data_IF_487791455579
#
_entry.id   IF_487791455579
#
_cell.length_a   1.000
_cell.length_b   1.000
_cell.length_c   1.000
_cell.angle_alpha   90.00
_cell.angle_beta   90.00
_cell.angle_gamma   90.00
#
_symmetry.space_group_name_H-M   'P 1'
#
loop_
_entity.id
_entity.type
_entity.pdbx_description
1 polymer ?
#
# COMPACT_ATOMS: atom_id res chain seq x y z
N UNK A 1 -18.03 20.16 -33.44
CA UNK A 1 -18.55 20.78 -31.71
C UNK A 1 -17.51 20.06 -31.42
N UNK A 2 -16.70 21.42 -30.84
CA UNK A 2 -15.47 21.11 -29.20
C UNK A 2 -16.64 20.82 -28.38
N UNK A 3 -16.25 19.66 -27.83
CA UNK A 3 -16.90 19.23 -26.34
C UNK A 3 -15.99 20.32 -25.36
N UNK A 4 -15.67 21.47 -24.71
CA UNK A 4 -15.37 21.93 -24.04
C UNK A 4 -15.28 21.33 -22.82
N UNK A 5 -14.43 20.22 -22.64
CA UNK A 5 -14.28 19.88 -20.69
C UNK A 5 -14.63 20.75 -19.87
N UNK A 6 -15.26 20.90 -19.22
CA UNK A 6 -16.01 21.98 -17.97
C UNK A 6 -14.64 20.78 -16.82
N UNK A 7 -13.85 21.44 -16.38
CA UNK A 7 -12.97 21.08 -15.25
C UNK A 7 -13.90 21.19 -13.98
N UNK A 8 -14.60 20.24 -13.34
CA UNK A 8 -15.65 20.15 -12.27
C UNK A 8 -15.33 21.13 -11.38
N UNK A 9 -15.91 22.30 -11.01
CA UNK A 9 -16.01 22.77 -9.72
C UNK A 9 -15.87 21.86 -8.50
N UNK A 10 -15.72 20.74 -8.29
CA UNK A 10 -15.58 20.21 -7.14
C UNK A 10 -14.16 20.15 -6.16
N UNK A 11 -14.18 20.20 -4.92
CA UNK A 11 -13.11 20.08 -3.78
C UNK A 11 -11.69 19.10 -5.09
N UNK A 12 -10.60 19.16 -4.70
CA UNK A 12 -9.35 18.63 -5.26
C UNK A 12 -8.93 17.58 -4.25
N UNK A 13 -8.56 16.35 -4.70
CA UNK A 13 -8.06 15.08 -4.30
C UNK A 13 -6.52 15.27 -4.59
N UNK A 14 -5.40 15.28 -3.85
CA UNK A 14 -3.70 15.20 -4.44
C UNK A 14 -3.53 14.09 -3.67
N UNK A 15 -3.15 13.18 -5.23
CA UNK A 15 -2.67 11.90 -5.29
C UNK A 15 -1.22 11.81 -4.81
N UNK A 16 -0.22 11.56 -3.84
CA UNK A 16 1.30 11.31 -4.31
C UNK A 16 1.67 10.22 -4.58
N UNK A 17 2.68 9.47 -4.87
CA UNK A 17 2.72 8.14 -5.42
C UNK A 17 1.97 7.77 -6.62
N UNK A 18 0.85 8.53 -7.23
CA UNK A 18 0.58 8.26 -8.16
C UNK A 18 0.98 7.52 -9.26
N UNK A 19 1.88 7.25 -9.68
CA UNK A 19 2.49 6.60 -10.87
C UNK A 19 3.03 5.37 -10.19
N UNK A 20 2.67 4.99 -9.23
CA UNK A 20 2.63 3.69 -8.60
C UNK A 20 2.17 2.74 -8.83
N UNK A 21 2.39 2.11 -7.86
CA UNK A 21 1.24 0.26 -8.43
C UNK A 21 0.03 0.49 -8.05
N UNK A 22 0.02 0.84 -6.55
CA UNK A 22 -0.96 1.51 -5.57
C UNK A 22 -1.41 2.72 -5.95
N UNK A 23 -1.34 3.95 -5.96
CA UNK A 23 -1.10 4.75 -6.28
C UNK A 23 -2.49 5.48 -7.38
N UNK A 24 -1.77 4.88 -8.80
CA UNK A 24 -2.70 4.49 -9.71
C UNK A 24 -3.60 3.66 -9.84
N UNK A 25 -3.63 2.75 -8.77
CA UNK A 25 -5.30 2.06 -8.38
C UNK A 25 -6.41 3.21 -7.67
N UNK A 26 -5.49 3.94 -6.93
CA UNK A 26 -6.36 4.60 -5.69
C UNK A 26 -6.42 6.27 -7.11
N UNK A 27 -5.86 6.32 -7.72
CA UNK A 27 -6.71 7.78 -9.00
C UNK A 27 -7.38 7.11 -9.55
N UNK A 28 -7.42 5.90 -9.96
CA UNK A 28 -8.85 5.27 -10.66
C UNK A 28 -9.69 5.26 -9.89
N UNK A 29 -9.92 4.57 -8.50
CA UNK A 29 -11.04 4.39 -7.64
C UNK A 29 -11.33 5.72 -7.22
N UNK A 30 -10.94 7.29 -7.47
CA UNK A 30 -10.98 8.47 -7.07
C UNK A 30 -12.03 9.10 -7.96
N UNK A 31 -11.34 8.48 -9.19
CA UNK A 31 -12.22 9.07 -10.59
C UNK A 31 -13.53 8.18 -10.89
N UNK A 32 -13.25 6.83 -10.62
CA UNK A 32 -14.81 6.33 -10.40
C UNK A 32 -15.28 7.02 -9.71
N UNK A 33 -15.43 7.69 -8.71
CA UNK A 33 -15.99 8.24 -7.82
C UNK A 33 -16.79 9.65 -7.84
N UNK A 34 -16.10 10.35 -9.50
CA UNK A 34 -16.37 11.61 -9.62
C UNK A 34 -15.29 12.46 -9.32
N UNK A 35 -14.49 11.99 -8.59
CA UNK A 35 -13.28 13.14 -7.72
C UNK A 35 -12.43 13.38 -9.10
N UNK A 36 -12.01 15.26 -8.77
CA UNK A 36 -10.79 15.60 -9.09
C UNK A 36 -9.87 15.61 -8.39
N UNK A 37 -9.00 14.69 -9.35
CA UNK A 37 -7.55 13.96 -9.16
C UNK A 37 -6.34 14.52 -9.69
N UNK A 38 -6.10 15.68 -8.67
CA UNK A 38 -4.40 15.93 -9.19
C UNK A 38 -3.28 14.96 -8.60
N UNK A 39 -2.49 14.81 -9.78
CA UNK A 39 -1.30 13.91 -9.05
C UNK A 39 0.29 15.17 -8.43
N UNK A 40 0.89 14.48 -8.25
CA UNK A 40 2.62 14.92 -7.87
C UNK A 40 3.00 14.12 -8.56
N UNK A 41 3.76 14.52 -9.24
CA UNK A 41 4.63 13.98 -10.27
C UNK A 41 6.02 14.23 -10.64
N UNK A 42 7.32 13.58 -9.96
CA UNK A 42 8.34 13.88 -10.24
C UNK A 42 9.07 14.57 -11.47
N UNK A 43 9.90 15.60 -11.71
CA UNK A 43 10.69 15.54 -12.89
C UNK A 43 11.00 14.42 -13.62
N UNK A 44 10.89 14.23 -15.00
CA UNK A 44 11.60 13.22 -15.73
C UNK A 44 10.80 11.90 -15.71
N UNK A 45 9.94 11.88 -14.67
CA UNK A 45 8.83 10.55 -14.86
C UNK A 45 7.09 11.09 -15.92
N UNK A 46 7.28 9.93 -16.87
CA UNK A 46 5.99 9.73 -17.69
C UNK A 46 5.01 9.93 -16.81
N UNK A 47 4.22 11.23 -17.27
CA UNK A 47 2.56 11.55 -16.44
C UNK A 47 1.70 10.92 -17.73
N UNK A 48 1.96 10.50 -19.10
CA UNK A 48 1.10 10.48 -19.83
C UNK A 48 -0.31 9.42 -19.60
N UNK A 49 -0.04 8.42 -19.04
CA UNK A 49 -0.86 7.46 -18.45
C UNK A 49 -2.19 8.28 -17.34
N UNK A 50 -1.81 9.11 -16.73
CA UNK A 50 -2.29 9.95 -15.65
C UNK A 50 -3.65 11.01 -16.50
N UNK A 51 -2.68 11.63 -17.06
CA UNK A 51 -3.49 12.78 -18.49
C UNK A 51 -4.68 12.35 -19.54
N UNK A 52 -4.13 10.93 -20.08
CA UNK A 52 -4.99 10.29 -20.63
C UNK A 52 -6.31 10.03 -19.98
N UNK A 53 -6.41 9.71 -18.40
CA UNK A 53 -7.59 9.47 -17.28
C UNK A 53 -8.14 10.82 -16.75
N UNK A 54 -7.78 11.99 -17.29
CA UNK A 54 -8.45 13.33 -16.94
C UNK A 54 -7.60 13.92 -15.68
N UNK A 55 -6.57 13.63 -15.17
CA UNK A 55 -5.83 13.74 -13.99
C UNK A 55 -5.18 15.11 -14.11
N UNK A 56 -5.31 15.94 -13.33
CA UNK A 56 -3.55 17.26 -13.63
C UNK A 56 -2.94 16.71 -12.74
N UNK A 57 -1.78 17.21 -13.66
CA UNK A 57 -0.59 16.72 -13.21
C UNK A 57 0.40 18.40 -12.78
N UNK A 58 0.52 17.94 -11.21
CA UNK A 58 1.90 19.08 -10.73
C UNK A 58 3.27 18.26 -10.66
N UNK A 59 3.74 19.04 -11.37
CA UNK A 59 5.53 18.97 -11.32
C UNK A 59 6.17 19.11 -9.96
N UNK A 60 6.74 18.05 -8.89
CA UNK A 60 7.60 18.57 -7.88
C UNK A 60 7.76 17.07 -6.93
N UNK A 61 8.17 17.48 -6.01
CA UNK A 61 8.76 16.26 -5.35
C UNK A 61 8.62 16.35 -3.96
N UNK A 62 8.30 15.82 -2.87
CA UNK A 62 8.45 15.55 -1.80
C UNK A 62 9.85 15.74 -0.74
N UNK A 63 10.72 15.90 -1.41
CA UNK A 63 11.46 16.54 -0.78
C UNK A 63 12.13 18.12 -1.41
N UNK A 64 11.04 18.74 -2.33
CA UNK A 64 11.48 20.31 -2.33
C UNK A 64 9.65 20.66 -1.78
N UNK A 65 10.28 21.58 -0.86
CA UNK A 65 9.11 22.12 0.33
C UNK A 65 7.82 23.03 -0.54
N UNK A 66 8.76 24.00 -1.35
CA UNK A 66 8.13 25.03 -2.21
C UNK A 66 7.37 24.15 -3.57
N UNK A 67 7.87 22.86 -4.22
CA UNK A 67 6.85 22.26 -5.10
C UNK A 67 5.52 21.77 -4.21
N UNK A 68 5.34 21.42 -3.56
CA UNK A 68 4.60 20.88 -2.08
C UNK A 68 3.44 21.94 -1.72
N UNK A 69 3.71 23.72 -1.86
CA UNK A 69 3.07 24.35 -1.99
C UNK A 69 2.17 24.88 -2.86
N UNK A 70 2.91 24.75 -4.00
CA UNK A 70 2.45 24.62 -5.17
C UNK A 70 1.12 23.44 -5.31
N UNK A 71 1.49 22.66 -5.20
CA UNK A 71 0.79 21.15 -5.25
C UNK A 71 -0.64 21.18 -4.28
N UNK A 72 -0.53 21.88 -3.32
CA UNK A 72 -1.45 22.04 -2.31
C UNK A 72 -2.42 23.17 -2.52
N UNK A 73 -2.18 23.92 -3.66
CA UNK A 73 -3.16 25.37 -3.79
C UNK A 73 -4.31 24.33 -4.39
N UNK A 74 -5.61 24.62 -3.14
CA UNK A 74 -6.88 24.20 -3.54
C UNK A 74 -7.13 23.03 -3.49
N UNK A 75 -6.75 21.90 -2.87
CA UNK A 75 -6.63 20.85 -2.09
C UNK A 75 -7.56 21.03 -0.79
N UNK A 76 -8.30 19.66 -1.47
CA UNK A 76 -9.20 19.88 0.03
C UNK A 76 -9.11 18.24 0.81
N UNK A 77 -8.47 17.53 0.12
CA UNK A 77 -8.19 15.69 0.34
C UNK A 77 -6.62 15.82 -0.14
N UNK A 78 -5.49 15.07 0.72
CA UNK A 78 -3.90 14.03 0.23
C UNK A 78 -4.45 13.27 0.39
N UNK A 79 -4.48 12.14 -0.61
CA UNK A 79 -3.62 10.37 -0.25
C UNK A 79 -2.15 10.20 -0.72
N UNK A 80 -1.58 9.53 -0.02
CA UNK A 80 -0.14 9.22 0.15
C UNK A 80 0.25 8.01 0.43
N UNK A 81 0.78 7.25 -1.28
CA UNK A 81 1.09 6.03 -1.18
C UNK A 81 2.32 5.75 -1.30
N UNK A 82 3.37 6.99 -1.20
CA UNK A 82 4.62 6.92 -1.56
C UNK A 82 5.61 6.39 -0.44
N UNK A 83 6.67 5.51 -0.93
CA UNK A 83 7.73 4.27 -0.43
C UNK A 83 9.05 4.87 -0.93
N UNK A 84 9.98 5.09 -0.25
CA UNK A 84 11.02 5.24 -0.37
C UNK A 84 12.14 3.79 0.01
N UNK A 85 11.24 2.02 0.33
CA UNK A 85 11.46 1.49 1.17
C UNK A 85 12.28 0.59 -0.51
N UNK A 86 11.20 0.44 -1.10
CA UNK A 86 11.69 -0.23 -2.81
C UNK A 86 12.24 1.12 -3.50
N UNK A 87 13.31 1.84 -3.64
CA UNK A 87 13.62 2.65 -3.97
C UNK A 87 13.34 2.88 -6.04
N UNK A 88 12.82 3.62 -6.67
CA UNK A 88 12.72 3.93 -7.91
C UNK A 88 13.78 4.48 -8.70
N UNK A 89 14.72 5.71 -7.55
CA UNK A 89 15.65 6.50 -8.34
C UNK A 89 16.68 6.37 -7.20
N UNK A 90 17.78 6.68 -7.56
CA UNK A 90 19.04 7.30 -6.53
C UNK A 90 18.87 8.32 -5.71
N UNK A 91 18.97 7.73 -4.33
CA UNK A 91 18.34 8.80 -3.53
C UNK A 91 17.06 8.24 -2.65
N UNK A 92 16.38 7.62 -3.12
CA UNK A 92 15.32 7.36 -2.52
C UNK A 92 15.64 6.45 -1.64
N UNK A 93 15.30 6.96 -0.05
CA UNK A 93 15.60 5.57 1.07
C UNK A 93 14.23 6.23 2.31
N UNK A 94 14.82 4.86 3.53
CA UNK A 94 13.71 5.01 4.39
C UNK A 94 13.52 6.45 4.82
N UNK A 95 14.90 7.20 5.12
CA UNK A 95 15.08 8.77 5.59
C UNK A 95 14.59 9.56 4.60
N UNK A 96 14.77 9.24 3.31
CA UNK A 96 14.91 10.72 2.19
C UNK A 96 12.47 10.25 2.21
N UNK A 97 12.39 9.41 1.53
CA UNK A 97 11.07 9.52 1.29
C UNK A 97 9.89 8.79 2.27
N UNK A 98 10.23 8.21 2.70
CA UNK A 98 9.71 7.62 4.13
C UNK A 98 9.49 8.59 5.30
N UNK A 99 10.55 9.07 5.69
CA UNK A 99 10.34 10.11 6.98
C UNK A 99 10.83 11.51 6.50
N UNK A 100 11.80 12.41 5.80
CA UNK A 100 11.46 13.68 5.27
C UNK A 100 10.43 14.00 4.72
N UNK A 101 10.15 13.17 3.27
CA UNK A 101 9.46 13.27 2.32
C UNK A 101 7.92 13.46 3.01
N UNK A 102 7.75 12.54 3.93
CA UNK A 102 6.00 12.55 4.46
C UNK A 102 6.15 13.77 5.62
N UNK A 103 7.10 13.76 5.98
CA UNK A 103 7.19 15.11 7.22
C UNK A 103 6.78 16.57 6.57
N UNK A 104 7.30 16.90 5.30
CA UNK A 104 7.02 17.84 4.34
C UNK A 104 5.84 17.65 3.86
N UNK A 105 5.08 16.34 3.19
CA UNK A 105 3.90 16.80 3.14
C UNK A 105 2.66 16.77 4.07
N UNK A 106 3.51 16.73 5.08
CA UNK A 106 2.30 16.91 6.30
C UNK A 106 2.62 18.12 7.27
N UNK A 107 3.57 19.02 6.45
CA UNK A 107 3.94 20.67 7.42
C UNK A 107 3.38 21.36 6.21
N UNK A 108 3.39 20.75 4.71
CA UNK A 108 2.52 21.59 3.48
C UNK A 108 1.28 21.34 3.89
N UNK A 109 0.16 20.29 4.43
CA UNK A 109 -0.72 20.30 4.14
C UNK A 109 -1.77 20.23 5.18
N UNK A 110 -1.01 21.06 6.69
CA UNK A 110 -0.92 21.67 7.76
C UNK A 110 -1.07 23.08 7.37
N UNK A 111 -0.15 23.80 6.20
CA UNK A 111 0.03 25.30 6.15
C UNK A 111 -0.73 25.79 4.94
N UNK A 112 -1.43 24.42 3.74
CA UNK A 112 -2.73 24.86 3.14
C UNK A 112 -3.89 24.47 3.88
N UNK A 113 -3.68 24.14 5.37
CA UNK A 113 -5.57 23.96 6.07
C UNK A 113 -6.00 22.82 5.18
N UNK A 114 -5.26 21.91 4.74
CA UNK A 114 -6.21 20.73 4.13
C UNK A 114 -7.17 19.81 5.11
N UNK A 115 -8.39 19.55 4.27
CA UNK A 115 -9.39 19.11 5.07
C UNK A 115 -8.99 17.62 5.49
N UNK A 116 -7.94 16.55 4.79
CA UNK A 116 -8.27 15.05 5.11
C UNK A 116 -7.00 14.80 4.39
N UNK A 117 -5.95 14.30 5.11
CA UNK A 117 -4.69 13.44 5.28
C UNK A 117 -5.27 12.05 5.06
N UNK A 118 -5.07 11.24 3.99
CA UNK A 118 -4.91 9.95 4.11
C UNK A 118 -3.69 9.57 3.84
N UNK A 119 -3.56 8.73 4.95
CA UNK A 119 -1.85 8.00 5.10
C UNK A 119 -1.87 6.18 4.91
N UNK A 120 -0.97 6.24 3.71
CA UNK A 120 -0.94 4.09 3.82
C UNK A 120 -0.09 3.88 4.70
N UNK A 121 -0.42 3.13 5.51
CA UNK A 121 0.84 3.01 6.94
C UNK A 121 1.02 1.18 6.36
N UNK A 122 1.35 1.00 7.51
CA UNK A 122 1.56 -0.91 7.76
C UNK A 122 0.72 -1.44 8.72
N UNK A 123 0.17 -2.73 8.49
CA UNK A 123 -0.60 -3.38 9.50
C UNK A 123 0.36 -3.48 10.48
N UNK A 124 0.16 -3.22 12.13
CA UNK A 124 0.77 -3.41 13.19
C UNK A 124 2.05 -2.64 13.62
N UNK A 125 2.17 -1.48 12.43
CA UNK A 125 3.51 -0.66 12.66
C UNK A 125 3.90 -0.42 14.21
N UNK A 126 2.70 -0.16 14.97
CA UNK A 126 3.07 0.29 16.58
C UNK A 126 3.56 -0.88 17.21
N UNK A 127 3.54 -2.53 16.86
CA UNK A 127 4.14 -3.20 17.53
C UNK A 127 5.34 -3.86 17.15
N UNK A 128 5.88 -3.54 16.16
CA UNK A 128 7.20 -3.91 14.98
C UNK A 128 8.33 -2.82 15.37
N UNK A 129 8.91 -2.58 16.54
CA UNK A 129 9.69 -1.88 16.77
C UNK A 129 11.14 -1.72 15.99
N UNK A 130 10.93 -3.32 15.75
CA UNK A 130 12.26 -4.18 15.21
C UNK A 130 12.38 -4.13 13.76
N UNK A 131 11.43 -3.85 13.15
CA UNK A 131 11.42 -3.56 11.62
C UNK A 131 11.61 -2.32 11.10
N UNK A 132 12.14 -1.62 10.35
CA UNK A 132 12.88 -0.28 10.57
C UNK A 132 11.88 0.37 9.15
N UNK A 133 11.37 -0.35 8.18
CA UNK A 133 9.91 0.06 7.47
C UNK A 133 8.66 -0.02 7.97
N UNK A 134 8.57 -0.90 9.15
CA UNK A 134 6.97 -0.75 10.22
C UNK A 134 7.18 0.48 10.68
N UNK A 135 8.26 0.59 11.73
CA UNK A 135 8.67 1.37 12.45
C UNK A 135 8.60 2.91 12.02
N UNK A 136 8.53 2.94 11.01
CA UNK A 136 9.05 4.52 10.35
C UNK A 136 7.19 4.86 9.57
N UNK A 137 6.59 3.78 9.58
CA UNK A 137 5.27 4.44 8.98
C UNK A 137 4.65 4.93 10.80
N UNK A 138 4.50 4.19 11.69
CA UNK A 138 4.71 4.65 13.03
C UNK A 138 4.64 5.75 13.40
N UNK A 139 5.92 6.31 13.21
CA UNK A 139 6.79 8.04 13.34
C UNK A 139 6.34 8.70 12.56
N UNK A 140 6.14 8.07 11.17
CA UNK A 140 4.86 9.29 10.28
C UNK A 140 3.52 9.64 10.80
N UNK A 141 2.83 8.21 11.57
CA UNK A 141 1.28 8.44 11.89
C UNK A 141 1.58 8.98 13.11
N UNK A 142 2.53 9.37 14.30
CA UNK A 142 2.54 10.12 15.75
C UNK A 142 2.70 11.62 15.01
N UNK A 143 3.62 11.73 13.99
CA UNK A 143 3.75 12.93 13.57
C UNK A 143 2.87 14.12 12.79
N UNK A 144 1.56 12.81 12.32
CA UNK A 144 0.39 13.42 11.48
C UNK A 144 -0.24 13.81 12.39
N UNK A 145 -0.71 13.10 13.22
CA UNK A 145 -1.85 13.21 14.62
C UNK A 145 -1.03 14.77 15.03
N UNK A 146 0.57 14.73 15.94
CA UNK A 146 0.66 15.78 16.35
C UNK A 146 0.60 17.35 15.74
N UNK A 147 0.69 16.90 14.68
CA UNK A 147 0.40 17.95 13.67
C UNK A 147 -0.48 19.07 13.70
N UNK A 148 -1.76 18.08 14.12
CA UNK A 148 -3.71 18.65 13.85
C UNK A 148 -3.89 18.61 12.60
N UNK A 149 -3.61 18.00 11.99
CA UNK A 149 -4.19 17.90 10.50
C UNK A 149 -5.05 16.81 10.38
N UNK A 150 -6.53 17.23 10.30
CA UNK A 150 -7.45 15.77 10.19
C UNK A 150 -7.09 14.55 9.27
N UNK A 151 -7.03 13.63 9.98
CA UNK A 151 -6.14 12.52 8.96
C UNK A 151 -7.28 11.37 9.48
N UNK A 152 -6.61 10.22 8.41
CA UNK A 152 -7.08 8.42 8.34
C UNK A 152 -5.61 8.26 8.34
N UNK A 153 -5.52 7.12 8.92
CA UNK A 153 -4.03 6.03 8.23
C UNK A 153 -4.89 4.61 8.21
N UNK A 154 -4.36 4.46 7.22
CA UNK A 154 -5.36 3.06 6.65
C UNK A 154 -3.62 2.23 6.85
N UNK A 155 -3.88 0.82 7.45
CA UNK A 155 -2.89 0.14 7.88
C UNK A 155 -3.41 -1.30 7.06
N UNK A 156 -2.87 -1.72 5.87
CA UNK A 156 -2.86 -2.65 4.94
C UNK A 156 -2.00 -3.88 5.44
N UNK A 157 -2.68 -5.29 5.33
CA UNK A 157 -1.61 -6.19 5.72
C UNK A 157 -0.84 -6.69 4.27
N UNK A 158 -0.31 -7.85 4.38
CA UNK A 158 0.50 -8.07 3.10
C UNK A 158 -0.37 -8.02 1.84
N UNK A 159 0.25 -7.63 0.89
CA UNK A 159 -0.60 -7.28 -0.41
C UNK A 159 -0.11 -8.34 -1.27
N UNK A 160 -1.75 -9.03 -1.74
CA UNK A 160 -1.86 -9.63 -3.04
C UNK A 160 -1.95 -9.18 -4.09
N UNK A 161 -1.34 -9.29 -5.24
CA UNK A 161 -1.11 -8.48 -6.70
C UNK A 161 -0.61 -6.88 -6.80
N UNK A 162 0.26 -7.04 -5.51
CA UNK A 162 1.33 -5.86 -5.77
C UNK A 162 2.58 -6.28 -6.53
N UNK A 163 3.15 -7.49 -6.27
CA UNK A 163 3.99 -8.09 -6.82
C UNK A 163 3.77 -9.53 -7.37
N UNK A 164 4.25 -10.23 -7.90
CA UNK A 164 4.08 -11.29 -8.22
C UNK A 164 4.94 -12.92 -7.38
N UNK A 165 3.84 -13.04 -6.52
CA UNK A 165 4.67 -13.59 -5.52
C UNK A 165 4.90 -15.27 -5.84
N UNK A 166 3.50 -15.58 -6.74
CA UNK A 166 3.03 -16.89 -6.74
C UNK A 166 3.48 -17.73 -8.11
N UNK A 167 3.19 -16.85 -9.29
CA UNK A 167 2.57 -17.26 -10.75
C UNK A 167 3.34 -18.12 -11.73
N UNK A 168 5.27 -17.22 -11.37
CA UNK A 168 6.17 -18.62 -11.76
C UNK A 168 6.19 -19.97 -11.05
N UNK A 169 6.11 -20.49 -9.70
CA UNK A 169 6.03 -21.65 -9.18
C UNK A 169 4.67 -21.80 -9.32
N UNK A 170 3.45 -21.15 -9.32
CA UNK A 170 1.98 -21.85 -9.57
C UNK A 170 2.13 -22.52 -11.14
N UNK A 171 3.13 -21.81 -12.13
CA UNK A 171 3.14 -22.55 -13.76
C UNK A 171 3.92 -24.48 -13.25
N UNK A 172 4.23 -23.93 -12.07
CA UNK A 172 5.24 -25.31 -11.68
C UNK A 172 4.88 -26.33 -10.65
N UNK A 173 2.83 -26.18 -10.38
CA UNK A 173 2.72 -27.21 -10.01
C UNK A 173 2.80 -26.70 -7.85
N UNK A 174 3.72 -25.38 -7.85
CA UNK A 174 4.29 -25.28 -6.46
C UNK A 174 4.35 -23.67 -6.02
N UNK A 175 4.39 -23.77 -4.43
CA UNK A 175 4.29 -21.82 -3.91
C UNK A 175 5.69 -22.18 -2.85
N UNK A 176 6.38 -21.30 -2.98
CA UNK A 176 7.52 -21.33 -1.92
C UNK A 176 7.04 -20.65 -0.33
N UNK A 177 7.35 -21.57 0.59
CA UNK A 177 7.53 -20.85 1.74
C UNK A 177 8.55 -20.26 2.06
N UNK A 178 9.07 -19.05 3.18
CA UNK A 178 10.36 -19.48 3.72
C UNK A 178 10.07 -19.22 4.98
N UNK A 179 10.83 -20.09 5.98
CA UNK A 179 10.89 -20.85 7.58
C UNK A 179 9.60 -21.58 7.95
N UNK A 180 8.41 -20.87 7.67
CA UNK A 180 6.88 -21.64 8.42
C UNK A 180 6.09 -21.51 6.99
N UNK A 181 5.47 -22.79 7.15
CA UNK A 181 4.34 -22.99 5.46
C UNK A 181 2.93 -22.66 6.71
N UNK A 182 2.87 -22.70 8.39
CA UNK A 182 1.50 -22.97 8.84
C UNK A 182 1.68 -21.55 10.08
N UNK A 183 2.61 -20.60 9.90
CA UNK A 183 2.40 -19.56 10.47
C UNK A 183 1.91 -18.04 9.49
N UNK A 184 0.48 -17.59 10.16
CA UNK A 184 -0.70 -17.47 9.65
C UNK A 184 -0.34 -15.58 9.94
N UNK A 185 -0.53 -14.85 8.53
CA UNK A 185 -0.35 -13.52 8.86
C UNK A 185 -1.81 -13.00 7.54
N UNK A 186 -2.49 -11.69 7.81
CA UNK A 186 -3.17 -11.20 7.24
C UNK A 186 -2.66 -10.65 5.81
N UNK A 187 -3.75 -10.90 5.14
CA UNK A 187 -2.76 -10.61 3.21
C UNK A 187 -4.18 -9.21 2.59
N UNK A 188 -4.25 -8.86 1.92
CA UNK A 188 -5.71 -7.91 1.40
C UNK A 188 -5.07 -7.77 -0.54
N UNK A 189 -6.11 -7.97 -1.25
CA UNK A 189 -5.67 -7.32 -2.50
C UNK A 189 -5.40 -5.93 -1.97
N UNK A 190 -4.40 -5.70 -3.64
CA UNK A 190 -4.25 -4.35 -3.49
C UNK A 190 -5.38 -3.21 -4.10
N UNK A 191 -6.12 -3.83 -4.90
CA UNK A 191 -7.34 -3.11 -4.97
C UNK A 191 -8.50 -2.41 -4.70
N UNK A 192 -8.73 -3.52 -3.42
CA UNK A 192 -8.82 -2.91 -1.95
C UNK A 192 -8.75 -2.24 -0.79
N UNK A 193 -7.12 -2.04 -1.06
CA UNK A 193 -7.31 -1.29 -0.54
C UNK A 193 -6.52 0.17 -0.96
N UNK A 194 -6.59 0.62 -2.70
CA UNK A 194 -6.82 1.43 -3.03
C UNK A 194 -8.49 1.90 -3.02
N UNK A 195 -9.37 0.91 -2.69
CA UNK A 195 -10.78 1.02 -2.50
C UNK A 195 -10.88 1.86 -1.39
N UNK A 196 -10.23 1.72 -0.42
CA UNK A 196 -10.48 2.00 0.80
C UNK A 196 -9.76 3.35 1.05
N UNK A 197 -8.95 3.62 0.59
CA UNK A 197 -8.21 4.57 0.18
C UNK A 197 -8.56 5.68 -0.22
N UNK A 198 -10.00 5.72 -1.21
CA UNK A 198 -10.23 6.61 -2.06
C UNK A 198 -11.87 6.84 -1.32
N UNK A 199 -12.12 5.79 -0.22
CA UNK A 199 -13.90 6.08 0.50
C UNK A 199 -13.16 6.24 1.30
N UNK A 200 -11.47 6.69 2.55
CA UNK A 200 -11.45 7.31 3.53
C UNK A 200 -10.96 8.98 3.09
N UNK A 201 -11.24 9.18 2.12
CA UNK A 201 -11.19 10.49 1.75
C UNK A 201 -12.84 11.37 2.13
N UNK A 202 -13.59 10.56 2.35
CA UNK A 202 -14.82 11.17 2.46
C UNK A 202 -15.82 10.64 3.60
N UNK A 203 -15.19 9.36 4.02
CA UNK A 203 -15.81 9.07 5.68
C UNK A 203 -15.48 9.72 6.44
N UNK A 204 -16.92 10.63 7.32
CA UNK A 204 -15.87 11.57 8.34
C UNK A 204 -15.56 10.36 9.90
N UNK A 205 -16.48 8.99 9.97
CA UNK A 205 -15.88 8.85 11.38
C UNK A 205 -15.16 8.25 11.17
N UNK A 206 -13.82 8.75 9.54
CA UNK A 206 -12.72 8.20 9.52
C UNK A 206 -11.84 8.90 10.12
N UNK A 207 -12.07 9.49 10.47
CA UNK A 207 -11.29 11.28 11.11
C UNK A 207 -10.52 10.75 12.44
N UNK A 208 -9.12 10.91 12.47
CA UNK A 208 -7.99 10.49 13.66
C UNK A 208 -8.21 9.41 13.87
N UNK A 209 -8.73 8.48 12.78
CA UNK A 209 -8.37 7.24 13.17
C UNK A 209 -7.47 6.29 12.52
N UNK A 210 -6.86 5.46 13.26
CA UNK A 210 -5.80 4.28 12.55
C UNK A 210 -6.62 3.07 12.07
N UNK A 211 -6.81 2.45 11.07
CA UNK A 211 -7.37 1.39 10.36
C UNK A 211 -6.73 0.37 10.16
N UNK A 212 -6.94 -0.97 10.04
CA UNK A 212 -6.37 -2.31 10.15
C UNK A 212 -6.92 -2.34 8.89
N UNK A 213 -6.70 -2.48 7.36
CA UNK A 213 -7.06 -3.20 6.42
C UNK A 213 -6.25 -4.80 5.97
N UNK A 214 -7.57 -5.93 5.91
CA UNK A 214 -7.14 -7.22 5.49
C UNK A 214 -7.93 -7.81 4.65
N UNK A 215 -8.10 -9.05 4.13
CA UNK A 215 -9.28 -9.94 4.13
C UNK A 215 -9.72 -10.50 5.54
N UNK A 216 -11.12 -11.15 5.59
CA UNK A 216 -11.70 -11.84 5.99
C UNK A 216 -11.00 -12.84 6.89
N UNK A 217 -9.73 -13.02 6.84
CA UNK A 217 -9.26 -14.22 7.62
C UNK A 217 -8.30 -14.01 7.67
N UNK A 218 -6.61 -14.30 8.24
CA UNK A 218 -5.32 -14.77 8.62
C UNK A 218 -4.73 -15.82 7.30
N UNK A 219 -4.37 -16.19 7.05
CA UNK A 219 -3.80 -17.39 6.05
C UNK A 219 -2.25 -17.75 6.20
N UNK A 220 -1.83 -19.11 6.16
CA UNK A 220 -1.10 -19.69 5.70
C UNK A 220 -0.75 -19.83 4.73
N UNK A 221 0.66 -19.99 4.24
CA UNK A 221 0.93 -20.61 3.01
C UNK A 221 0.33 -21.55 2.62
N UNK A 222 0.63 -22.44 3.72
CA UNK A 222 -0.04 -24.27 3.31
C UNK A 222 -1.67 -24.03 2.92
N UNK A 223 -2.23 -23.10 3.77
CA UNK A 223 -3.96 -22.49 3.62
C UNK A 223 -4.04 -21.83 2.20
N UNK A 224 -2.84 -21.18 1.48
CA UNK A 224 -3.12 -20.47 -0.14
C UNK A 224 -2.81 -22.02 -1.01
N UNK A 225 -1.50 -22.29 -0.59
CA UNK A 225 -1.34 -23.53 -1.40
C UNK A 225 -2.77 -24.27 -1.90
N UNK A 226 -3.31 -24.72 -0.71
CA UNK A 226 -5.01 -25.17 -0.55
C UNK A 226 -6.00 -24.72 -1.27
N UNK A 227 -6.03 -23.30 -1.33
CA UNK A 227 -6.89 -22.86 -2.05
C UNK A 227 -6.84 -22.18 -3.95
N UNK A 228 -5.28 -22.28 -3.66
CA UNK A 228 -5.07 -22.52 -5.13
C UNK A 228 -5.23 -23.51 -5.80
N UNK A 229 -5.34 -25.00 -5.29
CA UNK A 229 -5.44 -26.27 -5.95
C UNK A 229 -7.13 -26.41 -5.72
N UNK A 230 -7.60 -25.72 -5.27
CA UNK A 230 -9.34 -25.90 -5.83
C UNK A 230 -9.38 -24.96 -6.81
N UNK A 231 -8.73 -23.56 -6.51
CA UNK A 231 -9.14 -22.93 -7.78
C UNK A 231 -8.63 -23.72 -9.08
N UNK A 232 -7.81 -23.95 -9.23
CA UNK A 232 -7.47 -24.44 -10.69
C UNK A 232 -7.45 -25.50 -10.66
N UNK A 233 -8.36 -26.56 -9.90
CA UNK A 233 -8.37 -27.79 -10.38
C UNK A 233 -7.26 -28.67 -10.51
N UNK A 234 -6.35 -28.70 -9.74
CA UNK A 234 -4.72 -29.48 -9.95
C UNK A 234 -4.35 -28.76 -8.62
N UNK A 235 -3.39 -30.42 -7.80
CA UNK A 235 -2.31 -29.96 -6.84
C UNK A 235 -1.57 -28.99 -7.26
N UNK A 236 -1.51 -27.81 -5.84
CA UNK A 236 -0.24 -27.07 -6.00
C UNK A 236 0.77 -27.27 -4.24
N UNK A 237 1.84 -27.79 -4.40
CA UNK A 237 2.27 -28.39 -3.27
C UNK A 237 3.43 -27.30 -2.60
N UNK A 238 3.69 -27.08 -1.52
CA UNK A 238 4.21 -26.15 -0.67
C UNK A 238 5.59 -26.76 -0.70
N UNK A 239 6.46 -26.05 -1.05
CA UNK A 239 8.71 -26.04 -0.60
C UNK A 239 8.73 -24.86 0.22
N UNK A 240 8.98 -25.34 1.64
CA UNK A 240 9.45 -25.06 2.62
C UNK A 240 10.91 -24.42 2.51
N UNK A 241 11.55 -23.41 2.71
CA UNK A 241 12.93 -22.98 2.75
C UNK A 241 13.02 -22.56 3.86
N UNK A 242 13.92 -23.73 5.32
CA UNK A 242 14.44 -23.83 6.36
C UNK A 242 14.56 -22.27 6.70
N UNK A 243 14.13 -21.65 7.78
CA UNK A 243 14.67 -20.56 8.61
C UNK A 243 16.12 -20.37 8.69
N UNK A 244 17.09 -21.18 9.28
CA UNK A 244 18.33 -20.80 9.81
C UNK A 244 19.27 -20.86 8.29
N UNK A 245 18.66 -21.63 7.10
CA UNK A 245 19.28 -21.11 5.79
C UNK A 245 19.53 -19.91 5.33
N UNK A 246 17.76 -19.54 5.39
CA UNK A 246 17.79 -17.75 4.71
C UNK A 246 17.92 -16.80 5.73
N UNK A 247 17.85 -17.41 7.35
CA UNK A 247 18.77 -16.25 8.38
C UNK A 247 20.05 -16.07 8.40
N UNK A 248 20.66 -16.97 8.26
CA UNK A 248 22.60 -17.31 7.77
C UNK A 248 22.61 -16.46 7.22
N UNK A 249 22.41 -16.45 5.75
CA UNK A 249 22.61 -16.05 4.46
C UNK A 249 22.25 -14.31 4.44
N UNK A 250 21.20 -14.36 5.33
CA UNK A 250 20.40 -12.90 4.99
C UNK A 250 20.97 -11.95 6.41
N UNK A 251 21.45 -12.80 7.68
CA UNK A 251 22.37 -12.03 8.73
C UNK A 251 23.82 -11.74 8.14
N UNK A 252 24.41 -12.43 6.93
CA UNK A 252 25.89 -12.11 6.34
C UNK A 252 25.55 -10.69 5.39
N UNK A 253 24.74 -10.90 4.70
CA UNK A 253 24.31 -9.82 3.61
C UNK A 253 24.08 -8.56 4.34
N UNK A 254 22.99 -8.76 5.16
CA UNK A 254 22.74 -7.49 5.88
C UNK A 254 23.20 -6.52 6.68
N UNK A 255 24.59 -7.01 6.43
CA UNK A 255 26.05 -6.28 7.54
C UNK A 255 26.09 -5.26 6.30
N UNK A 256 26.04 -5.41 4.85
CA UNK A 256 26.25 -4.62 3.69
C UNK A 256 25.29 -4.03 3.47
N UNK A 257 24.16 -4.65 3.11
CA UNK A 257 22.95 -4.12 2.94
C UNK A 257 21.56 -3.84 3.61
N UNK A 258 21.11 -2.81 3.77
CA UNK A 258 19.99 -2.41 4.72
C UNK A 258 18.91 -2.86 4.68
N UNK A 259 18.50 -2.91 3.42
CA UNK A 259 16.84 -3.65 2.96
C UNK A 259 17.42 -5.33 3.43
N UNK A 260 18.02 -5.68 3.43
CA UNK A 260 17.77 -8.21 3.58
C UNK A 260 18.41 -7.57 5.19
N UNK A 261 18.85 -6.61 5.65
CA UNK A 261 18.40 -6.74 7.60
C UNK A 261 16.91 -6.50 7.62
N UNK A 262 16.58 -5.47 6.97
CA UNK A 262 14.89 -4.76 7.26
C UNK A 262 13.83 -6.10 6.60
N UNK A 263 14.11 -6.99 5.42
CA UNK A 263 13.31 -7.77 5.33
C UNK A 263 13.00 -9.30 6.12
N UNK A 264 14.76 -9.46 6.66
CA UNK A 264 15.25 -10.60 7.47
C UNK A 264 14.01 -10.48 8.98
N UNK A 265 14.45 -9.25 9.19
CA UNK A 265 13.60 -8.43 11.08
C UNK A 265 11.93 -8.50 10.22
N UNK A 266 11.26 -8.18 9.50
CA UNK A 266 10.28 -8.51 9.03
C UNK A 266 9.77 -9.96 8.78
N UNK A 267 10.31 -11.00 8.69
CA UNK A 267 10.06 -12.10 8.02
C UNK A 267 10.34 -12.75 10.24
N UNK A 268 11.14 -12.17 10.44
CA UNK A 268 10.98 -12.62 12.09
C UNK A 268 9.57 -12.26 12.70
N UNK A 269 9.53 -11.07 12.49
CA UNK A 269 7.86 -10.83 13.26
C UNK A 269 6.95 -11.06 12.54
N UNK A 270 6.72 -11.68 11.37
CA UNK A 270 5.51 -12.10 10.44
C UNK A 270 5.70 -13.61 11.33
N UNK A 271 6.48 -14.26 11.82
CA UNK A 271 6.88 -15.72 12.42
C UNK A 271 6.13 -15.51 14.08
N UNK A 272 6.03 -14.34 14.59
CA UNK A 272 5.30 -14.12 16.16
C UNK A 272 3.94 -14.81 16.05
N UNK A 273 3.30 -14.31 14.86
CA UNK A 273 1.61 -14.13 14.71
C UNK A 273 1.14 -13.14 15.34
N UNK A 274 1.69 -11.85 15.25
CA UNK A 274 1.33 -10.52 15.54
C UNK A 274 0.99 -9.88 14.64
N UNK A 275 0.87 -10.64 12.90
CA UNK A 275 0.65 -9.49 12.11
C UNK A 275 -0.78 -9.95 11.51
N UNK A 276 -2.11 -9.22 12.21
CA UNK A 276 -2.86 -9.98 12.14
C UNK A 276 -3.82 -8.61 12.39
N UNK A 277 -4.65 -8.35 11.40
CA UNK A 277 -5.63 -7.32 11.30
C UNK A 277 -7.17 -7.36 11.90
N UNK A 278 -7.82 -6.29 12.72
CA UNK A 278 -8.84 -6.35 13.06
C UNK A 278 -9.48 -5.21 12.10
N UNK A 279 -10.61 -6.82 11.25
CA UNK A 279 -11.55 -5.44 10.30
C UNK A 279 -12.64 -5.23 10.31
N UNK A 280 -13.06 -5.54 12.18
CA UNK A 280 -14.00 -5.11 12.03
C UNK A 280 -14.76 -3.37 12.00
N UNK A 281 -13.70 -2.51 12.28
CA UNK A 281 -13.84 -1.26 11.81
C UNK A 281 -13.48 -0.83 9.97
N UNK A 282 -12.50 -1.99 9.27
CA UNK A 282 -12.87 -1.52 8.18
C UNK A 282 -14.49 -1.82 7.70
N UNK A 283 -14.89 -3.11 7.95
CA UNK A 283 -16.21 -3.81 7.86
C UNK A 283 -17.40 -2.98 8.12
N UNK A 284 -17.17 -1.81 9.31
CA UNK A 284 -18.07 -0.93 9.46
C UNK A 284 -18.16 0.64 8.45
N UNK A 285 -16.49 0.92 8.21
CA UNK A 285 -16.46 2.35 7.11
C UNK A 285 -16.33 2.40 6.28
N UNK A 286 -15.74 0.99 5.46
CA UNK A 286 -15.88 1.12 4.00
C UNK A 286 -16.60 -0.56 3.75
N UNK A 287 -17.60 -0.93 4.10
CA UNK A 287 -18.82 -1.92 3.74
C UNK A 287 -17.39 -3.34 3.78
N UNK A 288 -18.27 -4.27 2.86
CA UNK A 288 -18.06 -5.49 3.09
C UNK A 288 -16.65 -5.92 3.15
N UNK A 289 -16.05 -6.92 3.81
CA UNK A 289 -14.03 -6.85 3.84
C UNK A 289 -14.12 -8.32 3.18
N UNK A 290 -13.48 -8.18 2.10
CA UNK A 290 -13.12 -9.32 0.94
C UNK A 290 -12.52 -10.36 1.38
N UNK A 291 -13.20 -11.57 1.14
CA UNK A 291 -12.78 -12.62 1.13
C UNK A 291 -11.14 -12.85 0.27
N UNK A 292 -9.93 -14.25 1.47
CA UNK A 292 -8.87 -14.24 1.07
C UNK A 292 -9.30 -15.07 -0.19
N UNK A 293 -10.16 -15.57 -0.45
CA UNK A 293 -10.52 -16.97 -1.72
C UNK A 293 -10.56 -15.79 -2.84
N UNK A 294 -11.27 -14.47 -2.87
CA UNK A 294 -11.46 -13.96 -4.04
C UNK A 294 -10.37 -12.76 -4.30
N UNK A 295 -9.56 -12.87 -3.39
CA UNK A 295 -8.38 -11.82 -3.51
C UNK A 295 -7.30 -12.76 -4.34
N UNK A 296 -7.34 -14.13 -4.22
CA UNK A 296 -6.38 -14.70 -4.45
C UNK A 296 -7.33 -14.89 -6.19
N UNK A 297 -8.39 -15.59 -6.34
CA UNK A 297 -9.20 -15.39 -7.77
C UNK A 297 -9.00 -14.67 -8.38
N UNK A 298 -9.20 -13.31 -7.95
CA UNK A 298 -8.19 -11.77 -8.56
C UNK A 298 -7.00 -12.13 -8.92
N UNK A 299 -6.03 -12.64 -8.54
CA UNK A 299 -4.83 -12.46 -8.67
C UNK A 299 -4.43 -13.49 -9.59
N UNK A 300 -4.93 -14.47 -9.08
CA UNK A 300 -5.05 -15.80 -10.49
C UNK A 300 -4.82 -15.61 -11.84
N UNK A 301 -6.41 -14.53 -11.84
CA UNK A 301 -7.09 -13.88 -13.73
C UNK A 301 -5.89 -12.87 -13.80
N UNK A 302 -5.22 -12.04 -12.74
CA UNK A 302 -4.61 -11.00 -13.25
C UNK A 302 -3.50 -11.90 -14.18
N UNK A 303 -2.76 -12.93 -13.66
CA UNK A 303 -1.57 -13.38 -13.85
C UNK A 303 -2.05 -14.45 -14.87
N UNK A 304 -3.45 -14.46 -15.34
CA UNK A 304 -3.19 -15.59 -16.79
C UNK A 304 -3.85 -16.83 -16.53
N UNK A 305 -4.42 -17.59 -14.89
CA UNK A 305 -4.73 -18.31 -14.87
C UNK A 305 -5.73 -18.65 -15.39
N UNK A 306 -6.42 -19.70 -15.98
CA UNK A 306 -7.71 -20.76 -16.37
C UNK A 306 -8.16 -20.99 -14.85
N UNK A 307 -8.88 -20.54 -14.35
CA UNK A 307 -9.72 -21.17 -12.91
C UNK A 307 -11.00 -22.19 -13.30
N UNK A 308 -10.66 -23.33 -12.46
CA UNK A 308 -11.80 -24.43 -12.26
C UNK A 308 -13.12 -24.13 -11.92
N UNK A 309 -13.65 -24.61 -12.62
CA UNK A 309 -14.85 -24.04 -12.47
C UNK A 309 -15.82 -24.51 -11.08
#
# INVERSE_FOLDING_TARGET
MSQQNTAGSGPVTLVVGATGNLGGRVVKALLARNKRVRALVRQGTDPSRLEAQGVEIVRGDMLDPASLDRAMEGVSALVTTAIGYIPRRRGDSLATVDDLGNRNLVDAARAAKVGRFVFTSILTCDLARDVPHFWQKKVIEDYIEASGVPFVSLRPGAFIGAFDLWSRGLKKGRITSIGSATARWTYIHIDDVARCLALAVDEPRAVGRRIDLGADRPVSTQEIAALFSRLLGRDTKVRTIPWPLVSGAAGLIGLVNPMIRDVRAMLEYFFTGKYVADTAVQAELFGEVPTIEDSLRRYLKAAGFTLSS
#
